data_IF_560024688860
#
_entry.id   IF_560024688860
#
_cell.length_a   1.000
_cell.length_b   1.000
_cell.length_c   1.000
_cell.angle_alpha   90.00
_cell.angle_beta   90.00
_cell.angle_gamma   90.00
#
_symmetry.space_group_name_H-M   'P 1'
#
loop_
_entity.id
_entity.type
_entity.pdbx_description
1 polymer ?
#
# COMPACT_ATOMS: atom_id res chain seq x y z
N UNK A 1 19.48 2.26 8.74
CA UNK A 1 18.72 0.79 9.21
C UNK A 1 18.50 -0.12 7.96
N UNK A 2 17.52 -0.08 6.97
CA UNK A 2 17.13 -0.86 6.25
C UNK A 2 18.88 -0.68 4.63
N UNK A 3 18.59 0.64 4.71
CA UNK A 3 20.45 0.54 3.64
C UNK A 3 21.47 -0.33 4.43
N UNK A 4 21.79 -0.33 5.61
CA UNK A 4 23.02 -1.04 6.08
C UNK A 4 22.64 -2.67 6.04
N UNK A 5 21.49 -2.89 6.16
CA UNK A 5 21.25 -4.52 6.06
C UNK A 5 21.28 -5.41 4.66
N UNK A 6 20.82 -3.99 3.75
CA UNK A 6 20.95 -4.15 2.74
C UNK A 6 22.40 -4.28 1.62
N UNK A 7 23.15 -3.87 2.38
CA UNK A 7 24.70 -4.26 1.91
C UNK A 7 25.07 -5.80 2.17
N UNK A 8 24.29 -6.62 2.72
CA UNK A 8 24.46 -8.09 2.97
C UNK A 8 23.72 -8.57 1.92
N UNK A 9 23.41 -7.81 0.83
CA UNK A 9 22.27 -8.59 0.04
C UNK A 9 22.70 -7.66 -1.82
N UNK A 10 23.02 -5.88 -1.56
CA UNK A 10 22.85 -5.72 -2.55
C UNK A 10 25.17 -5.56 -2.57
N UNK A 11 25.50 -5.36 -4.05
CA UNK A 11 26.93 -4.81 -4.27
C UNK A 11 27.12 -4.02 -3.32
N UNK A 12 26.25 -2.85 -4.28
CA UNK A 12 26.59 -1.25 -3.78
C UNK A 12 25.02 -0.61 -3.00
N UNK A 13 24.90 0.09 -2.48
CA UNK A 13 24.42 1.06 -1.74
C UNK A 13 23.87 2.00 -1.32
N UNK A 14 23.34 2.97 -2.60
CA UNK A 14 23.66 4.36 -1.83
C UNK A 14 22.70 5.11 -0.73
N UNK A 15 22.71 5.97 0.39
CA UNK A 15 21.86 6.23 0.96
C UNK A 15 21.38 7.38 0.58
N UNK A 16 20.48 8.16 0.09
CA UNK A 16 20.45 9.25 -0.86
C UNK A 16 19.50 10.11 -0.11
N UNK A 17 19.49 11.48 0.11
CA UNK A 17 18.84 12.32 0.50
C UNK A 17 17.79 13.08 0.02
N UNK A 18 16.58 12.72 0.15
CA UNK A 18 15.46 12.81 -0.93
C UNK A 18 15.31 14.48 -0.76
N UNK A 19 15.56 15.33 -0.10
CA UNK A 19 15.47 16.92 -0.30
C UNK A 19 17.12 16.97 -1.52
N UNK A 20 17.68 16.83 -1.41
CA UNK A 20 19.23 17.10 -2.76
C UNK A 20 18.54 16.05 -4.13
N UNK A 21 17.46 15.70 -4.21
CA UNK A 21 16.23 15.20 -5.36
C UNK A 21 15.62 15.85 -6.51
N UNK A 22 15.77 15.93 -7.64
CA UNK A 22 15.11 16.96 -8.30
C UNK A 22 14.29 16.10 -9.33
N UNK A 23 13.44 16.03 -10.40
CA UNK A 23 12.98 15.54 -10.91
C UNK A 23 12.65 16.43 -12.37
N UNK A 24 13.89 16.45 -13.53
CA UNK A 24 13.46 17.65 -14.70
C UNK A 24 12.33 16.81 -15.36
N UNK A 25 11.85 17.72 -16.28
CA UNK A 25 10.86 17.69 -17.71
C UNK A 25 10.88 18.45 -18.81
N UNK A 26 10.40 18.07 -19.85
CA UNK A 26 10.86 18.92 -21.11
C UNK A 26 12.08 18.71 -21.98
N UNK A 27 13.18 17.28 -21.36
CA UNK A 27 14.07 16.99 -22.37
C UNK A 27 13.36 15.61 -23.06
N UNK A 28 14.11 15.87 -24.33
CA UNK A 28 13.30 14.85 -25.84
C UNK A 28 13.52 13.05 -25.11
N UNK A 29 14.88 13.25 -24.18
CA UNK A 29 14.83 12.09 -23.84
C UNK A 29 13.98 11.39 -22.49
N UNK A 30 12.96 12.35 -22.07
CA UNK A 30 11.47 11.75 -21.03
C UNK A 30 12.24 12.27 -19.92
N UNK A 31 11.76 11.94 -19.23
CA UNK A 31 11.98 12.37 -17.39
C UNK A 31 13.09 12.24 -16.53
N UNK A 32 14.16 13.11 -16.34
CA UNK A 32 14.93 12.85 -15.17
C UNK A 32 14.80 13.43 -13.93
N UNK A 33 15.48 12.05 -13.07
CA UNK A 33 16.17 12.14 -12.20
C UNK A 33 16.93 12.69 -11.39
N UNK A 34 17.19 13.69 -10.67
CA UNK A 34 18.62 15.00 -10.33
C UNK A 34 18.97 14.32 -9.42
N UNK A 35 20.47 14.02 -8.59
CA UNK A 35 20.86 14.15 -7.17
C UNK A 35 22.06 14.84 -6.93
N UNK A 36 22.02 15.93 -6.38
CA UNK A 36 22.88 17.13 -6.10
C UNK A 36 23.66 17.77 -7.60
N UNK A 37 22.82 18.05 -8.40
CA UNK A 37 23.40 18.44 -9.92
C UNK A 37 23.64 17.95 -10.84
N UNK A 38 23.33 16.51 -10.63
CA UNK A 38 23.90 15.35 -11.46
C UNK A 38 22.91 14.31 -11.81
N UNK A 39 22.92 13.94 -12.67
CA UNK A 39 21.73 12.73 -13.12
C UNK A 39 22.03 11.50 -11.94
N UNK A 40 20.88 11.21 -11.88
CA UNK A 40 20.71 9.73 -10.73
C UNK A 40 21.36 8.82 -11.99
N UNK A 41 22.38 8.02 -10.98
CA UNK A 41 22.80 6.49 -11.88
C UNK A 41 22.10 5.90 -11.77
N UNK A 42 22.25 4.60 -12.84
CA UNK A 42 21.19 3.39 -12.82
C UNK A 42 21.22 2.30 -11.69
N UNK A 43 20.32 2.78 -10.72
CA UNK A 43 19.97 1.80 -9.51
C UNK A 43 18.72 0.28 -10.52
N UNK A 44 19.06 -1.02 -9.69
CA UNK A 44 18.43 -2.06 -10.32
C UNK A 44 17.49 -1.83 -9.09
N UNK A 45 17.33 -1.71 -7.76
CA UNK A 45 16.06 -1.33 -7.37
C UNK A 45 16.23 0.18 -6.31
N UNK A 46 14.92 1.37 -6.15
CA UNK A 46 15.15 2.31 -5.64
C UNK A 46 13.80 2.19 -4.54
N UNK A 47 14.66 2.16 -3.38
CA UNK A 47 13.36 2.16 -2.25
C UNK A 47 13.01 3.64 -1.39
N UNK A 48 11.99 4.69 -2.23
CA UNK A 48 11.75 5.95 -1.73
C UNK A 48 10.78 5.79 -0.89
N UNK A 49 11.30 6.87 0.26
CA UNK A 49 10.84 7.13 1.21
C UNK A 49 10.93 8.61 1.55
N UNK A 50 10.00 9.13 2.04
CA UNK A 50 9.58 10.27 2.59
C UNK A 50 8.63 10.48 3.65
N UNK A 51 8.53 11.75 4.49
CA UNK A 51 7.48 12.19 4.75
C UNK A 51 6.09 12.76 3.40
N UNK A 52 5.05 12.98 3.96
CA UNK A 52 4.00 13.93 3.32
C UNK A 52 4.73 14.78 2.33
N UNK A 53 5.29 15.56 3.46
CA UNK A 53 6.03 16.69 2.64
C UNK A 53 6.71 16.72 0.97
N UNK A 54 7.21 15.20 1.19
CA UNK A 54 7.51 14.90 0.15
C UNK A 54 7.03 13.93 -1.15
N UNK A 55 5.38 13.92 -0.77
CA UNK A 55 4.85 13.26 -1.51
C UNK A 55 4.56 13.55 -3.07
N UNK A 56 4.43 14.43 -3.97
CA UNK A 56 4.79 15.23 -4.63
C UNK A 56 6.34 14.56 -5.48
N UNK A 57 7.29 14.98 -4.94
CA UNK A 57 8.08 14.06 -5.36
C UNK A 57 8.47 12.77 -5.08
N UNK A 58 8.06 12.12 -4.50
CA UNK A 58 8.08 10.70 -4.42
C UNK A 58 7.65 10.38 -5.77
N UNK A 59 6.40 10.90 -5.64
CA UNK A 59 5.35 10.40 -6.94
C UNK A 59 6.42 10.70 -8.50
N UNK A 60 6.90 11.74 -8.47
CA UNK A 60 7.95 12.09 -9.35
C UNK A 60 8.91 11.17 -9.48
N UNK A 61 9.46 10.79 -8.89
CA UNK A 61 10.72 9.72 -9.06
C UNK A 61 10.03 8.70 -9.36
N UNK A 62 8.95 8.12 -8.46
CA UNK A 62 8.45 6.76 -8.90
C UNK A 62 7.70 6.75 -10.32
N UNK A 63 7.39 7.78 -10.77
CA UNK A 63 6.68 7.93 -12.26
C UNK A 63 8.08 7.80 -13.55
N UNK A 64 9.04 8.88 -12.73
CA UNK A 64 10.01 8.94 -13.71
C UNK A 64 10.61 7.40 -13.87
N UNK A 65 10.69 6.94 -12.93
CA UNK A 65 11.70 5.15 -12.84
C UNK A 65 11.16 4.29 -12.50
N UNK A 66 9.63 3.98 -13.03
CA UNK A 66 8.70 2.58 -13.20
C UNK A 66 9.30 1.50 -13.88
N UNK A 67 9.91 2.04 -14.93
CA UNK A 67 10.48 0.80 -15.87
C UNK A 67 11.49 0.43 -15.87
N UNK A 68 12.30 1.70 -15.16
CA UNK A 68 13.82 1.09 -15.08
C UNK A 68 14.58 0.49 -14.15
N UNK A 69 13.83 0.24 -13.46
CA UNK A 69 14.44 -0.31 -11.82
C UNK A 69 13.22 -0.98 -11.07
N UNK A 70 13.21 -2.01 -10.00
CA UNK A 70 12.06 -2.02 -8.98
C UNK A 70 11.76 -1.01 -8.16
N UNK A 71 10.42 -0.74 -7.54
CA UNK A 71 10.24 0.42 -6.73
C UNK A 71 9.36 -0.52 -6.03
N UNK A 72 9.00 -0.38 -4.52
CA UNK A 72 8.13 -1.32 -3.93
C UNK A 72 6.95 -0.88 -3.56
N UNK A 73 6.96 0.89 -4.10
CA UNK A 73 5.94 1.92 -3.91
C UNK A 73 5.79 2.26 -5.61
N UNK A 74 4.30 2.25 -5.81
CA UNK A 74 4.10 2.57 -7.31
C UNK A 74 3.59 4.52 -7.04
N UNK A 75 3.70 5.01 -8.52
CA UNK A 75 3.84 6.73 -7.90
C UNK A 75 1.91 6.85 -7.11
N UNK A 76 0.96 5.48 -7.57
CA UNK A 76 -0.13 5.81 -7.14
C UNK A 76 -0.43 5.70 -5.50
N UNK A 77 0.85 5.06 -5.05
CA UNK A 77 0.59 4.49 -3.44
C UNK A 77 1.17 5.88 -3.04
N UNK A 78 2.13 6.68 -3.40
CA UNK A 78 2.46 7.90 -2.52
C UNK A 78 1.09 9.30 -2.80
N UNK A 79 0.30 8.89 -3.71
CA UNK A 79 -1.52 9.69 -4.26
C UNK A 79 -1.89 9.46 -2.83
N UNK A 80 -1.95 8.12 -2.80
CA UNK A 80 -3.17 7.45 -1.96
C UNK A 80 -2.94 7.52 -0.61
N UNK A 81 -1.73 6.61 -0.06
CA UNK A 81 -1.09 6.63 1.10
C UNK A 81 -0.57 7.88 2.00
N UNK A 82 -0.61 9.20 0.95
CA UNK A 82 -0.66 9.97 2.15
C UNK A 82 -1.69 11.52 2.20
N UNK A 83 -3.26 10.31 1.95
CA UNK A 83 -4.32 11.01 2.08
C UNK A 83 -5.17 9.86 2.40
N UNK A 84 -5.75 10.41 4.29
CA UNK A 84 -6.80 9.38 4.44
C UNK A 84 -7.99 9.14 3.63
N UNK A 85 -8.42 10.13 3.35
CA UNK A 85 -9.59 10.06 2.59
C UNK A 85 -9.58 8.40 1.70
N UNK A 86 -8.57 9.59 0.44
CA UNK A 86 -8.48 8.69 -0.91
C UNK A 86 -7.53 7.56 -0.24
N UNK A 87 -7.34 6.78 0.63
CA UNK A 87 -7.20 5.64 1.16
C UNK A 87 -8.35 4.76 1.63
N UNK A 88 -8.85 5.15 2.62
CA UNK A 88 -10.85 5.02 2.96
C UNK A 88 -11.29 4.86 0.98
N UNK A 89 -11.29 5.37 0.27
CA UNK A 89 -12.09 5.39 -0.68
C UNK A 89 -11.71 3.79 -1.90
N UNK A 90 -10.34 3.57 -2.04
CA UNK A 90 -9.69 2.55 -2.23
C UNK A 90 -10.14 1.60 -1.84
N UNK A 91 -9.96 1.23 -0.51
CA UNK A 91 -9.93 0.57 0.49
C UNK A 91 -11.39 -0.38 0.53
N UNK A 92 -12.65 0.78 -0.02
CA UNK A 92 -14.22 0.52 -0.03
C UNK A 92 -14.80 0.10 -1.26
N UNK A 93 -13.55 0.35 -2.52
CA UNK A 93 -13.99 -0.56 -3.79
C UNK A 93 -13.50 -1.78 -3.69
N UNK A 94 -12.14 -1.71 -2.79
CA UNK A 94 -12.13 -3.56 -2.72
C UNK A 94 -13.06 -3.99 -1.13
N UNK A 95 -14.07 -3.58 -1.27
CA UNK A 95 -15.00 -3.91 0.09
C UNK A 95 -13.98 -4.65 1.77
N UNK A 96 -13.17 -3.79 1.85
CA UNK A 96 -12.02 -3.83 3.32
C UNK A 96 -12.71 -2.87 4.28
N UNK A 97 -13.22 -3.59 5.31
CA UNK A 97 -14.26 -2.97 6.64
C UNK A 97 -13.20 -1.53 6.91
N UNK A 98 -13.82 -0.58 6.71
CA UNK A 98 -13.78 0.65 7.59
C UNK A 98 -14.41 1.06 8.30
N UNK A 99 -14.20 1.87 9.57
CA UNK A 99 -15.22 3.03 10.06
C UNK A 99 -16.02 3.99 8.95
N UNK A 100 -16.93 4.07 9.13
CA UNK A 100 -18.08 4.68 8.43
C UNK A 100 -17.48 6.54 8.60
N UNK A 101 -17.38 6.53 7.33
CA UNK A 101 -16.84 8.13 6.63
C UNK A 101 -17.29 9.22 6.05
N UNK A 102 -17.01 10.09 6.40
CA UNK A 102 -17.98 11.26 5.51
C UNK A 102 -17.21 12.25 5.46
N UNK A 103 -17.03 13.24 3.89
CA UNK A 103 -16.33 13.71 3.84
C UNK A 103 -17.40 15.39 3.33
N UNK A 104 -17.51 16.19 3.56
CA UNK A 104 -18.46 17.35 3.22
C UNK A 104 -17.72 18.33 2.47
N UNK A 105 -18.58 19.20 1.57
CA UNK A 105 -17.95 20.05 0.90
C UNK A 105 -18.00 21.56 1.52
N UNK A 106 -18.98 21.40 2.65
CA UNK A 106 -19.20 22.99 3.59
C UNK A 106 -19.14 22.52 5.10
N UNK A 107 -18.81 23.43 5.43
CA UNK A 107 -19.13 23.38 7.16
C UNK A 107 -20.41 23.30 7.49
N UNK A 108 -21.44 24.06 6.81
CA UNK A 108 -23.15 23.91 6.74
C UNK A 108 -23.54 22.20 6.80
N UNK A 109 -22.79 21.71 5.73
CA UNK A 109 -23.24 20.24 5.67
C UNK A 109 -22.65 19.42 6.24
N UNK A 110 -21.42 19.05 7.00
CA UNK A 110 -20.56 18.90 7.86
C UNK A 110 -21.35 18.57 9.14
N UNK A 111 -21.89 20.01 9.51
CA UNK A 111 -22.39 20.18 10.87
C UNK A 111 -24.07 18.99 10.62
N UNK A 112 -24.52 19.52 9.59
CA UNK A 112 -25.77 17.95 9.60
C UNK A 112 -25.48 16.76 9.59
N UNK A 113 -24.33 16.22 9.00
CA UNK A 113 -23.61 14.83 9.25
C UNK A 113 -23.63 15.09 10.72
N UNK A 114 -22.57 15.56 11.67
CA UNK A 114 -22.62 15.76 12.86
C UNK A 114 -23.77 15.68 13.72
N UNK A 115 -25.13 16.46 13.36
CA UNK A 115 -26.06 16.50 14.01
C UNK A 115 -26.92 14.73 14.29
N UNK A 116 -26.44 13.86 12.94
CA UNK A 116 -26.79 12.79 12.83
C UNK A 116 -26.19 11.65 12.92
N UNK A 117 -24.52 11.94 13.64
CA UNK A 117 -23.21 10.67 14.05
C UNK A 117 -24.01 10.57 15.11
N UNK A 118 -23.70 9.32 15.53
CA UNK A 118 -23.54 8.64 16.73
C UNK A 118 -22.21 9.12 17.73
N UNK A 119 -22.33 9.36 19.06
CA UNK A 119 -21.35 9.95 19.57
C UNK A 119 -20.42 8.87 20.85
N UNK A 120 -19.39 9.70 21.00
CA UNK A 120 -18.22 9.82 20.47
C UNK A 120 -17.98 10.42 18.75
N UNK A 121 -17.67 11.19 18.18
CA UNK A 121 -17.35 11.44 16.70
C UNK A 121 -16.08 11.69 16.47
N UNK A 122 -15.54 10.90 15.01
CA UNK A 122 -13.88 11.39 15.43
C UNK A 122 -13.60 12.69 13.80
N UNK A 123 -13.17 13.02 14.43
CA UNK A 123 -12.92 14.69 13.29
C UNK A 123 -11.45 14.57 12.84
N UNK A 124 -10.94 14.17 11.46
CA UNK A 124 -9.81 14.12 10.97
C UNK A 124 -9.20 15.23 10.00
N UNK A 125 -8.14 15.56 10.55
CA UNK A 125 -7.41 16.05 8.63
C UNK A 125 -6.93 15.02 8.09
N UNK A 126 -7.05 15.17 6.72
CA UNK A 126 -7.19 13.72 6.29
C UNK A 126 -5.45 14.00 5.53
N UNK A 127 -4.68 14.93 5.78
CA UNK A 127 -3.16 14.89 5.75
C UNK A 127 -2.39 14.84 6.93
N UNK A 128 -1.11 14.74 7.20
CA UNK A 128 -0.75 14.55 8.16
C UNK A 128 -0.48 13.43 8.44
N UNK A 129 0.48 13.09 9.61
CA UNK A 129 1.27 11.70 10.40
C UNK A 129 1.32 12.02 11.56
N UNK A 130 0.92 10.96 12.57
CA UNK A 130 1.30 11.00 14.08
C UNK A 130 0.07 10.94 14.84
N UNK A 131 -1.10 10.89 14.57
CA UNK A 131 -2.03 11.42 14.87
C UNK A 131 -2.35 12.89 15.27
N UNK A 132 -1.58 13.44 14.78
CA UNK A 132 -2.18 15.04 14.59
C UNK A 132 -2.89 15.65 13.79
N UNK A 133 -4.15 16.49 14.69
CA UNK A 133 -5.11 16.27 13.77
C UNK A 133 -6.28 15.79 13.88
N UNK A 134 -6.42 14.58 15.07
CA UNK A 134 -7.25 13.44 15.40
C UNK A 134 -7.95 14.71 16.61
N UNK A 135 -9.77 14.73 16.37
CA UNK A 135 -10.64 15.41 17.61
C UNK A 135 -11.42 14.44 17.67
N UNK A 136 -11.58 14.44 18.95
CA UNK A 136 -12.94 13.43 19.62
C UNK A 136 -14.24 14.53 19.21
N UNK A 137 -15.38 14.51 19.16
CA UNK A 137 -16.39 15.03 19.52
C UNK A 137 -17.20 14.40 20.12
N UNK A 138 -17.51 14.77 21.47
CA UNK A 138 -18.54 14.30 22.53
C UNK A 138 -20.19 13.84 22.46
N UNK A 139 -20.15 15.27 21.68
CA UNK A 139 -21.74 15.57 21.36
C UNK A 139 -21.57 16.12 20.25
N UNK A 140 -22.93 16.63 19.56
CA UNK A 140 -22.95 17.52 18.42
C UNK A 140 -22.64 18.61 18.77
N UNK A 141 -22.67 19.68 19.45
CA UNK A 141 -22.36 21.25 19.83
C UNK A 141 -20.70 21.46 19.74
N UNK A 142 -19.66 20.12 20.24
CA UNK A 142 -18.70 19.73 20.25
C UNK A 142 -18.30 20.08 19.31
N UNK A 143 -18.92 19.09 18.13
CA UNK A 143 -18.33 18.69 16.96
C UNK A 143 -18.60 20.28 15.91
N UNK A 144 -19.90 20.78 16.17
CA UNK A 144 -20.33 21.83 15.54
C UNK A 144 -18.87 22.99 15.42
N UNK A 145 -18.25 22.99 16.94
CA UNK A 145 -16.78 24.20 17.36
C UNK A 145 -15.91 23.72 17.08
N UNK A 146 -15.61 22.13 17.28
CA UNK A 146 -14.28 21.63 16.14
C UNK A 146 -14.61 22.16 14.85
N UNK A 147 -16.01 21.95 14.36
CA UNK A 147 -16.20 22.64 12.51
C UNK A 147 -15.73 24.07 12.41
N UNK A 148 -16.11 24.61 13.00
CA UNK A 148 -15.93 26.02 13.18
C UNK A 148 -14.37 26.71 13.15
N UNK A 149 -13.90 26.01 14.23
CA UNK A 149 -12.31 26.05 14.41
C UNK A 149 -11.68 25.46 12.80
N UNK A 150 -11.71 24.83 12.39
CA UNK A 150 -11.29 24.30 10.93
C UNK A 150 -11.44 24.68 10.08
N UNK A 151 -12.52 25.47 10.12
CA UNK A 151 -13.17 26.25 8.99
C UNK A 151 -12.39 27.84 9.38
N UNK A 152 -12.20 28.89 10.26
CA UNK A 152 -11.33 29.62 10.60
C UNK A 152 -10.08 29.27 10.30
N UNK A 153 -9.14 28.42 9.80
CA UNK A 153 -7.82 28.06 9.79
C UNK A 153 -7.93 27.65 8.50
N UNK A 154 -9.15 27.38 7.73
CA UNK A 154 -9.24 26.78 6.05
C UNK A 154 -8.46 25.02 5.94
N UNK A 155 -8.58 24.77 7.27
CA UNK A 155 -8.07 23.07 7.30
C UNK A 155 -8.93 22.08 6.79
N UNK A 156 -8.51 21.20 5.46
CA UNK A 156 -9.43 20.10 5.63
C UNK A 156 -9.99 19.02 7.00
N UNK A 157 -11.13 18.43 6.21
CA UNK A 157 -11.53 17.47 7.55
C UNK A 157 -12.37 16.38 6.88
N UNK A 158 -11.80 15.32 7.54
CA UNK A 158 -13.28 14.01 7.44
C UNK A 158 -14.02 13.88 8.88
N UNK A 159 -15.30 13.37 8.73
CA UNK A 159 -16.10 13.42 10.17
C UNK A 159 -15.88 11.68 9.59
N UNK A 160 -15.81 10.97 10.94
CA UNK A 160 -15.61 9.43 11.10
C UNK A 160 -16.51 8.90 12.57
N UNK A 161 -16.81 8.08 12.30
CA UNK A 161 -17.26 7.03 13.47
C UNK A 161 -16.63 6.25 14.37
N UNK A 162 -16.79 6.89 15.78
CA UNK A 162 -15.97 6.17 16.67
C UNK A 162 -15.98 4.72 16.73
N UNK A 163 -14.65 3.96 16.79
CA UNK A 163 -14.87 2.54 17.37
C UNK A 163 -14.11 2.16 18.41
N UNK A 164 -14.75 1.55 19.47
CA UNK A 164 -14.82 1.30 20.87
C UNK A 164 -13.81 -0.09 20.57
N UNK A 165 -12.44 0.56 21.46
CA UNK A 165 -11.75 -0.42 21.56
C UNK A 165 -10.21 -0.81 22.25
N UNK A 166 -11.26 -0.22 23.23
CA UNK A 166 -10.55 -0.03 25.12
C UNK A 166 -9.47 0.87 24.38
N UNK A 167 -8.77 1.96 23.69
CA UNK A 167 -7.74 2.64 23.37
C UNK A 167 -6.54 1.68 23.15
N UNK A 168 -6.99 0.82 21.87
CA UNK A 168 -5.89 -0.08 21.29
C UNK A 168 -6.30 0.07 19.89
N UNK A 169 -4.81 -0.20 19.00
CA UNK A 169 -4.92 -0.51 18.05
C UNK A 169 -4.11 -1.68 17.53
N UNK A 170 -4.15 -2.44 16.46
CA UNK A 170 -3.22 -3.20 15.76
C UNK A 170 -2.00 -2.51 14.36
N UNK A 171 -1.12 -2.40 14.57
CA UNK A 171 0.17 -1.70 13.49
C UNK A 171 0.34 -3.41 13.06
N UNK A 172 0.07 -3.33 11.76
CA UNK A 172 0.66 -4.66 10.65
C UNK A 172 1.41 -4.41 9.29
N UNK A 173 2.74 -4.79 9.75
CA UNK A 173 3.69 -4.24 8.42
C UNK A 173 3.68 -5.46 7.37
N UNK A 174 3.30 -4.82 6.07
CA UNK A 174 3.03 -6.38 5.09
C UNK A 174 4.29 -5.63 4.54
N UNK A 175 4.79 -6.85 3.54
CA UNK A 175 5.39 -7.08 2.64
C UNK A 175 5.43 -7.63 1.23
N UNK A 176 5.29 -7.30 0.54
CA UNK A 176 3.99 -7.70 -0.58
C UNK A 176 2.91 -8.65 -0.02
N UNK A 177 2.77 -10.03 -0.45
CA UNK A 177 1.65 -10.38 0.03
C UNK A 177 1.38 -11.12 1.38
N UNK A 178 2.87 -10.50 2.16
CA UNK A 178 2.93 -11.29 3.58
C UNK A 178 3.04 -10.40 4.47
N UNK A 179 2.50 -11.14 5.69
CA UNK A 179 2.52 -9.84 7.47
C UNK A 179 3.86 -10.51 7.70
N UNK A 180 5.06 -9.56 8.31
CA UNK A 180 6.10 -10.04 8.51
C UNK A 180 6.19 -9.38 9.93
N UNK A 181 5.46 -8.28 10.75
CA UNK A 181 5.04 -8.12 11.91
C UNK A 181 3.72 -7.36 12.10
N UNK A 182 3.78 -7.61 13.46
CA UNK A 182 2.57 -7.25 14.35
C UNK A 182 2.75 -6.63 15.85
N UNK A 183 2.35 -5.12 16.22
CA UNK A 183 1.85 -5.27 16.90
C UNK A 183 0.91 -4.45 17.40
N UNK A 184 0.24 -4.66 18.80
CA UNK A 184 -0.42 -3.85 19.30
C UNK A 184 -0.26 -3.10 20.28
N UNK A 185 -0.87 -1.79 20.11
CA UNK A 185 -0.75 -0.40 21.00
C UNK A 185 -1.46 0.05 21.78
N UNK A 186 -1.42 0.63 22.54
CA UNK A 186 -1.78 0.84 23.91
C UNK A 186 -1.75 2.11 24.37
N UNK A 187 -3.09 3.37 24.54
CA UNK A 187 -3.04 4.35 24.63
C UNK A 187 -2.67 4.54 26.39
N UNK A 188 -1.70 5.56 26.27
CA UNK A 188 -1.88 6.09 28.11
C UNK A 188 -2.68 5.98 28.70
N UNK A 189 -3.05 5.83 29.96
CA UNK A 189 -4.10 6.26 31.40
C UNK A 189 -4.65 7.81 30.74
N UNK A 190 -5.91 7.49 30.22
CA UNK A 190 -6.74 9.11 29.90
C UNK A 190 -6.34 9.61 28.69
N UNK A 191 -5.51 8.74 27.78
CA UNK A 191 -5.84 9.24 25.90
C UNK A 191 -6.74 8.24 25.03
N UNK A 192 -7.58 7.93 24.29
CA UNK A 192 -8.37 7.62 23.74
C UNK A 192 -6.54 6.72 22.29
N UNK A 193 -5.71 7.72 22.28
CA UNK A 193 -4.97 7.41 21.38
C UNK A 193 -4.11 6.11 21.56
N UNK A 194 -3.84 5.37 20.27
CA UNK A 194 -2.51 4.16 20.96
C UNK A 194 -1.73 4.55 20.24
N UNK A 195 -1.01 6.05 19.75
CA UNK A 195 -0.08 6.12 18.89
C UNK A 195 1.29 6.01 19.80
N UNK A 196 2.36 5.50 19.69
CA UNK A 196 3.78 4.64 20.16
C UNK A 196 4.16 6.15 20.18
N UNK A 197 4.32 6.98 19.19
CA UNK A 197 5.04 8.50 19.42
C UNK A 197 4.03 9.37 20.73
N UNK A 198 3.77 8.96 20.99
CA UNK A 198 2.84 9.71 22.35
C UNK A 198 3.24 9.06 24.10
N UNK A 199 3.61 7.99 23.85
CA UNK A 199 4.61 7.22 24.64
C UNK A 199 3.58 6.44 24.98
N UNK A 200 2.56 5.56 24.19
CA UNK A 200 1.95 4.12 23.66
C UNK A 200 2.93 3.31 24.36
N UNK A 201 2.72 2.16 24.99
CA UNK A 201 3.44 0.76 24.73
C UNK A 201 3.19 -0.24 23.88
N UNK A 202 4.01 -0.50 23.12
CA UNK A 202 3.79 -1.63 22.02
C UNK A 202 3.90 -3.06 22.47
N UNK A 203 3.26 -4.18 22.38
CA UNK A 203 3.61 -5.75 22.42
C UNK A 203 3.37 -6.47 21.13
N UNK A 204 4.05 -7.36 20.76
CA UNK A 204 3.94 -8.18 19.79
C UNK A 204 2.57 -8.91 20.12
N UNK A 205 2.18 -9.10 18.85
CA UNK A 205 0.37 -9.76 18.77
C UNK A 205 0.40 -10.89 17.61
N UNK A 206 -0.03 -11.79 17.56
CA UNK A 206 -0.60 -12.95 16.65
C UNK A 206 -1.64 -12.34 16.02
N UNK A 207 -1.98 -12.06 14.56
CA UNK A 207 -2.92 -11.96 14.41
C UNK A 207 -3.94 -13.36 13.48
N UNK A 208 -5.10 -12.89 13.34
CA UNK A 208 -5.93 -13.92 13.23
C UNK A 208 -5.90 -14.11 11.83
N UNK A 209 -6.54 -14.96 11.09
CA UNK A 209 -6.33 -15.17 9.71
C UNK A 209 -7.32 -14.07 8.58
N UNK A 210 -8.24 -13.74 9.93
CA UNK A 210 -8.73 -12.71 8.85
C UNK A 210 -8.42 -11.41 8.79
N UNK A 211 -7.30 -10.94 10.01
CA UNK A 211 -7.18 -9.63 9.81
C UNK A 211 -5.48 -9.52 9.52
N UNK A 212 -5.45 -11.24 9.32
CA UNK A 212 -3.55 -10.92 8.16
C UNK A 212 -4.18 -10.75 6.67
N UNK A 213 -5.14 -11.42 6.51
CA UNK A 213 -5.41 -11.19 4.66
C UNK A 213 -6.09 -9.87 4.39
N UNK A 214 -6.93 -9.26 5.58
CA UNK A 214 -7.41 -8.01 5.40
C UNK A 214 -5.93 -6.70 5.69
N UNK A 215 -5.28 -7.26 6.42
CA UNK A 215 -3.97 -6.36 6.03
C UNK A 215 -3.28 -6.48 4.81
N UNK A 216 -2.82 -7.46 4.09
CA UNK A 216 -2.35 -7.89 2.43
C UNK A 216 -3.33 -7.53 1.57
N UNK A 217 -4.82 -7.75 1.48
CA UNK A 217 -5.65 -6.88 1.01
C UNK A 217 -5.73 -4.92 0.51
N UNK A 218 -5.34 -4.55 1.93
CA UNK A 218 -5.22 -3.30 2.37
C UNK A 218 -3.78 -3.07 1.60
N UNK A 219 -3.05 -3.13 1.62
CA UNK A 219 -1.37 -2.83 0.82
C UNK A 219 -1.71 -2.86 -0.57
N UNK A 220 -2.66 -4.14 -1.13
CA UNK A 220 -2.93 -4.02 -2.49
C UNK A 220 -3.95 -3.66 -3.19
N UNK A 221 -4.89 -3.15 -2.20
CA UNK A 221 -5.64 -2.13 -2.76
C UNK A 221 -4.58 -0.54 -2.71
N UNK A 222 -3.93 -0.08 -2.39
CA UNK A 222 -3.43 1.24 -2.63
C UNK A 222 -1.55 0.56 -3.44
N UNK A 223 -1.72 0.08 -4.12
CA UNK A 223 -0.20 -0.75 -4.75
C UNK A 223 0.95 -0.29 -3.75
N UNK A 224 1.34 -0.78 -2.84
CA UNK A 224 2.40 -0.51 -2.17
C UNK A 224 3.02 -2.30 -1.73
N UNK A 225 3.84 -2.70 -2.08
CA UNK A 225 4.61 -3.79 -1.33
C UNK A 225 5.31 -3.47 -0.17
N UNK A 226 5.73 -2.66 0.12
CA UNK A 226 5.88 -2.43 1.52
C UNK A 226 4.95 -1.40 2.31
N UNK A 227 4.42 -1.68 3.39
CA UNK A 227 3.26 -0.46 4.04
C UNK A 227 3.32 -1.44 5.63
N UNK A 228 2.66 -0.15 6.41
CA UNK A 228 1.72 -0.76 7.66
C UNK A 228 0.49 -0.38 7.64
N UNK A 229 -0.23 -1.37 7.85
CA UNK A 229 -1.59 -1.18 8.38
C UNK A 229 -2.00 -1.00 9.60
N UNK A 230 -2.79 0.17 9.90
CA UNK A 230 -3.24 0.22 11.18
C UNK A 230 -4.52 -0.15 11.14
N UNK A 231 -4.83 -0.82 12.21
CA UNK A 231 -6.38 -1.73 12.37
C UNK A 231 -6.65 -1.38 13.66
N UNK A 232 -7.87 -1.17 13.77
CA UNK A 232 -9.05 -1.07 14.74
C UNK A 232 -9.42 -2.55 15.35
N UNK A 233 -9.63 -3.30 16.24
CA UNK A 233 -9.91 -4.44 16.54
C UNK A 233 -11.31 -4.31 17.69
N UNK A 234 -12.18 -4.42 17.11
CA UNK A 234 -13.66 -4.51 17.88
C UNK A 234 -14.00 -5.86 17.82
N UNK A 235 -15.33 -6.37 17.49
CA UNK A 235 -16.32 -7.03 17.17
C UNK A 235 -16.07 -7.61 15.50
N UNK A 236 -15.05 -6.92 14.83
CA UNK A 236 -14.59 -6.88 13.57
C UNK A 236 -13.58 -6.03 13.37
N UNK A 237 -12.38 -6.56 12.53
CA UNK A 237 -10.99 -5.81 12.28
C UNK A 237 -11.60 -4.53 11.37
N UNK A 238 -11.05 -3.19 11.47
CA UNK A 238 -11.45 -2.21 10.49
C UNK A 238 -10.00 -1.45 10.49
N UNK A 239 -9.51 -1.15 9.29
CA UNK A 239 -9.10 -0.88 8.64
C UNK A 239 -8.67 0.68 8.93
N UNK A 240 -8.12 1.78 9.66
CA UNK A 240 -8.39 3.11 9.81
C UNK A 240 -6.65 3.94 8.90
N UNK A 241 -5.81 3.17 8.86
CA UNK A 241 -5.27 4.15 7.86
C UNK A 241 -3.94 3.08 7.44
N UNK A 242 -3.51 3.20 6.03
CA UNK A 242 -2.21 2.34 5.55
C UNK A 242 -1.17 3.74 5.19
N UNK A 243 -0.17 3.15 5.76
CA UNK A 243 1.19 4.06 5.83
C UNK A 243 2.27 3.54 4.83
N UNK A 244 2.46 4.28 3.92
CA UNK A 244 3.49 3.80 2.81
C UNK A 244 4.79 3.91 2.92
N UNK A 245 5.06 4.68 4.24
CA UNK A 245 6.81 4.88 5.13
C UNK A 245 6.71 4.65 6.61
N UNK A 246 6.42 3.44 6.58
CA UNK A 246 6.55 3.20 7.48
C UNK A 246 7.33 3.43 8.83
N UNK A 247 7.71 3.78 10.27
CA UNK A 247 8.48 3.80 10.82
C UNK A 247 8.66 2.47 11.62
N UNK A 248 9.80 1.95 11.39
CA UNK A 248 9.66 0.25 12.06
C UNK A 248 10.89 -0.24 13.49
N UNK A 249 11.23 1.27 14.20
CA UNK A 249 12.02 1.01 15.52
C UNK A 249 11.23 0.26 16.54
N UNK A 250 10.23 0.92 16.36
CA UNK A 250 8.78 0.39 17.59
C UNK A 250 8.19 -0.88 17.17
N UNK A 251 8.08 -1.13 16.05
CA UNK A 251 7.89 -2.77 15.77
C UNK A 251 9.17 -3.49 15.94
N UNK A 252 10.27 -3.01 15.75
CA UNK A 252 11.32 -3.72 15.61
C UNK A 252 11.54 -4.38 17.34
N UNK A 253 11.41 -2.87 18.54
CA UNK A 253 11.70 -3.15 19.59
C UNK A 253 10.24 -4.14 20.19
N UNK A 254 9.28 -4.16 19.52
CA UNK A 254 8.29 -4.58 20.20
C UNK A 254 8.38 -6.13 19.93
N UNK A 255 8.30 -7.16 18.72
CA UNK A 255 8.19 -8.05 18.06
C UNK A 255 9.89 -9.20 17.83
N UNK A 256 10.81 -8.10 18.52
CA UNK A 256 11.89 -8.34 18.42
C UNK A 256 12.99 -9.08 17.37
N UNK A 257 12.01 -8.75 16.36
CA UNK A 257 11.92 -9.31 14.66
C UNK A 257 12.93 -8.16 14.32
N UNK A 258 13.85 -8.54 13.19
CA UNK A 258 14.65 -8.07 12.25
C UNK A 258 14.12 -7.96 11.15
N UNK A 259 13.09 -6.57 11.41
CA UNK A 259 12.49 -5.68 10.29
C UNK A 259 13.52 -5.30 9.52
N UNK A 260 14.40 -4.32 9.35
CA UNK A 260 15.12 -3.95 8.27
C UNK A 260 15.73 -4.91 7.52
N UNK A 261 16.11 -6.09 8.20
CA UNK A 261 16.80 -7.37 7.11
C UNK A 261 15.75 -7.52 6.50
N UNK A 262 14.63 -7.95 6.97
CA UNK A 262 13.33 -8.72 5.69
C UNK A 262 13.22 -7.63 5.15
N UNK A 263 12.89 -6.35 5.12
CA UNK A 263 12.58 -5.13 4.02
C UNK A 263 13.95 -5.63 3.04
N UNK A 264 15.27 -5.35 3.80
CA UNK A 264 16.51 -5.77 2.63
C UNK A 264 16.45 -6.95 2.23
N UNK A 265 16.31 -7.90 2.31
CA UNK A 265 15.96 -9.44 1.50
C UNK A 265 14.93 -9.52 0.79
N UNK A 266 14.00 -8.78 1.13
CA UNK A 266 12.65 -8.54 0.19
C UNK A 266 12.73 -7.79 -1.18
N UNK A 267 13.45 -6.63 -0.85
CA UNK A 267 13.85 -5.55 -1.61
C UNK A 267 14.78 -6.20 -2.88
N UNK A 268 15.67 -7.33 -2.48
CA UNK A 268 16.58 -7.77 -3.38
C UNK A 268 15.93 -8.81 -4.04
N UNK A 269 15.18 -9.98 -3.67
CA UNK A 269 14.29 -10.92 -3.70
C UNK A 269 13.05 -10.33 -5.42
N UNK A 270 13.03 -9.18 -5.05
CA UNK A 270 11.70 -8.68 -5.59
C UNK A 270 12.87 -7.77 -7.11
N UNK A 271 13.81 -7.48 -6.79
CA UNK A 271 15.04 -6.95 -7.73
C UNK A 271 15.52 -8.11 -8.66
N UNK A 272 15.32 -9.03 -8.39
CA UNK A 272 15.62 -10.57 -9.06
C UNK A 272 14.41 -10.50 -9.76
N UNK A 273 13.58 -10.85 -9.62
CA UNK A 273 12.37 -10.85 -10.02
C UNK A 273 11.57 -9.87 -11.38
N UNK A 274 12.15 -8.77 -10.57
CA UNK A 274 11.73 -7.68 -11.79
C UNK A 274 12.45 -7.66 -13.03
N UNK A 275 13.87 -7.67 -12.51
CA UNK A 275 14.86 -8.56 -13.67
C UNK A 275 14.80 -8.92 -14.63
N UNK A 276 14.49 -10.54 -14.39
CA UNK A 276 13.71 -11.83 -14.79
C UNK A 276 12.65 -11.40 -15.54
N UNK A 277 11.64 -10.66 -15.05
CA UNK A 277 10.85 -10.55 -15.49
C UNK A 277 10.68 -9.45 -16.93
N UNK A 278 11.61 -8.60 -16.57
CA UNK A 278 11.97 -7.84 -17.72
C UNK A 278 12.87 -8.03 -19.02
N UNK A 279 13.79 -9.42 -18.59
CA UNK A 279 14.76 -9.85 -19.66
C UNK A 279 13.71 -10.88 -20.90
N UNK A 280 12.72 -11.34 -19.86
CA UNK A 280 11.60 -12.42 -20.60
C UNK A 280 11.18 -11.43 -21.69
N UNK A 281 10.55 -9.91 -21.01
CA UNK A 281 9.42 -9.45 -22.06
C UNK A 281 10.18 -8.70 -22.78
N UNK A 282 11.96 -8.31 -23.12
CA UNK A 282 12.37 -8.24 -24.00
C UNK A 282 12.66 -9.13 -25.00
N UNK A 283 13.43 -10.47 -24.28
CA UNK A 283 12.99 -11.52 -25.39
C UNK A 283 11.66 -11.51 -26.27
N UNK A 284 10.47 -11.88 -25.68
CA UNK A 284 9.40 -12.50 -26.19
C UNK A 284 8.65 -10.92 -26.86
N UNK A 285 9.58 -9.85 -26.95
CA UNK A 285 9.01 -8.71 -27.73
C UNK A 285 9.86 -8.86 -28.60
N UNK A 286 11.33 -9.33 -28.54
CA UNK A 286 12.42 -9.48 -30.04
C UNK A 286 11.90 -11.08 -30.70
N UNK A 287 11.69 -12.02 -30.04
CA UNK A 287 10.74 -12.71 -30.61
C UNK A 287 9.38 -12.66 -31.59
N UNK A 288 8.26 -11.64 -30.77
CA UNK A 288 6.71 -11.16 -31.14
C UNK A 288 7.27 -10.52 -32.54
N UNK A 289 8.46 -9.79 -32.75
CA UNK A 289 8.98 -8.79 -33.91
C UNK A 289 9.23 -10.04 -34.93
N UNK A 290 9.70 -10.86 -35.17
CA UNK A 290 9.78 -12.72 -35.42
C UNK A 290 8.50 -13.16 -35.84
N UNK A 291 8.13 -13.02 -36.95
CA UNK A 291 7.08 -13.73 -37.07
C UNK A 291 5.81 -14.60 -36.13
N UNK A 292 4.60 -14.20 -36.24
CA UNK A 292 3.42 -14.67 -35.92
C UNK A 292 2.89 -16.25 -36.35
N UNK A 293 3.73 -16.93 -35.70
CA UNK A 293 3.14 -18.67 -35.52
C UNK A 293 3.50 -19.26 -34.24
N UNK A 294 3.09 -19.79 -33.60
CA UNK A 294 3.76 -20.37 -31.92
C UNK A 294 2.53 -21.05 -31.24
N UNK A 295 2.22 -22.05 -31.21
CA UNK A 295 1.18 -22.79 -30.40
C UNK A 295 1.58 -22.73 -29.15
N UNK A 296 2.77 -22.56 -28.57
CA UNK A 296 3.35 -22.35 -27.08
C UNK A 296 3.78 -21.19 -26.94
N UNK A 297 2.86 -20.45 -25.98
CA UNK A 297 2.98 -19.61 -24.96
C UNK A 297 4.21 -19.49 -23.31
N UNK A 298 5.52 -19.44 -23.72
CA UNK A 298 5.96 -18.79 -22.86
C UNK A 298 5.51 -18.11 -21.40
N UNK A 299 5.12 -17.99 -20.43
CA UNK A 299 4.88 -16.87 -19.53
C UNK A 299 5.11 -17.12 -18.05
N UNK A 300 5.43 -16.32 -17.41
CA UNK A 300 5.46 -16.79 -15.60
C UNK A 300 3.87 -17.03 -15.49
N UNK A 301 3.65 -17.44 -14.62
CA UNK A 301 2.37 -18.38 -14.06
C UNK A 301 1.89 -17.34 -12.52
N UNK A 302 1.00 -16.87 -12.98
CA UNK A 302 0.44 -15.48 -12.36
C UNK A 302 -0.67 -16.44 -11.39
N UNK A 303 -0.21 -16.95 -10.17
CA UNK A 303 -1.95 -17.32 -9.51
C UNK A 303 -2.05 -16.22 -8.20
N UNK A 304 -3.35 -15.91 -8.21
CA UNK A 304 -3.67 -15.16 -7.22
C UNK A 304 -5.19 -15.90 -6.32
N UNK A 305 -4.74 -16.39 -5.44
CA UNK A 305 -5.84 -16.84 -5.10
C UNK A 305 -6.79 -18.02 -5.13
N UNK A 306 -5.82 -18.53 -5.62
CA UNK A 306 -6.56 -20.04 -6.79
C UNK A 306 -6.70 -19.95 -7.99
N UNK A 307 -6.56 -18.47 -8.61
CA UNK A 307 -6.92 -17.67 -9.73
C UNK A 307 -6.03 -17.83 -10.66
N UNK A 308 -5.77 -18.67 -11.50
CA UNK A 308 -4.92 -18.46 -12.96
C UNK A 308 -5.42 -17.63 -13.60
N UNK A 309 -4.65 -16.23 -13.81
CA UNK A 309 -5.14 -15.41 -14.97
C UNK A 309 -4.06 -15.40 -16.41
N UNK A 310 -4.80 -15.80 -17.52
CA UNK A 310 -3.77 -16.52 -18.72
C UNK A 310 -3.95 -14.43 -19.39
N UNK A 311 -2.80 -14.62 -20.09
CA UNK A 311 -2.39 -13.50 -20.65
C UNK A 311 -3.83 -13.61 -22.02
N UNK A 312 -3.43 -12.30 -22.53
CA UNK A 312 -4.43 -11.84 -23.73
C UNK A 312 -4.54 -12.23 -24.66
N UNK A 313 -3.46 -12.67 -25.32
CA UNK A 313 -2.81 -13.62 -26.46
C UNK A 313 -3.46 -15.10 -26.31
N UNK A 314 -3.00 -15.35 -25.23
CA UNK A 314 -3.67 -16.62 -24.79
C UNK A 314 -4.72 -16.84 -25.31
N UNK A 315 -5.96 -15.88 -24.53
CA UNK A 315 -7.14 -16.13 -24.58
C UNK A 315 -7.67 -15.40 -26.06
N UNK A 316 -7.08 -14.92 -27.08
CA UNK A 316 -7.23 -14.43 -27.96
C UNK A 316 -7.24 -15.64 -28.98
N UNK A 317 -5.59 -16.63 -28.90
CA UNK A 317 -5.38 -17.93 -29.44
C UNK A 317 -5.91 -19.01 -29.65
N UNK A 318 -6.65 -19.12 -27.91
CA UNK A 318 -7.33 -20.28 -27.67
C UNK A 318 -8.85 -19.95 -27.67
N UNK A 319 -9.54 -18.73 -27.58
CA UNK A 319 -11.08 -18.61 -27.66
C UNK A 319 -11.70 -18.41 -26.40
N UNK A 320 -11.05 -18.74 -25.43
CA UNK A 320 -11.81 -19.27 -24.32
C UNK A 320 -12.72 -18.04 -23.30
N UNK A 321 -13.69 -18.14 -22.71
CA UNK A 321 -14.58 -16.89 -22.65
C UNK A 321 -14.54 -17.41 -20.85
N UNK A 322 -14.81 -16.35 -20.28
CA UNK A 322 -15.05 -16.64 -18.79
C UNK A 322 -16.29 -17.82 -18.12
N UNK A 323 -16.91 -18.12 -18.85
CA UNK A 323 -18.37 -19.26 -18.30
C UNK A 323 -18.21 -20.55 -19.26
N UNK A 324 -16.79 -20.29 -20.23
CA UNK A 324 -16.92 -21.76 -20.94
C UNK A 324 -16.38 -23.05 -19.82
N UNK A 325 -17.37 -24.22 -20.21
CA UNK A 325 -17.61 -25.20 -19.73
C UNK A 325 -15.88 -25.95 -20.44
N UNK A 326 -14.62 -26.25 -19.14
CA UNK A 326 -13.66 -27.06 -19.48
C UNK A 326 -13.35 -28.54 -18.61
N UNK A 327 -12.31 -29.68 -19.54
CA UNK A 327 -11.61 -30.31 -19.06
C UNK A 327 -10.38 -29.95 -18.30
N UNK A 328 -10.30 -30.41 -16.85
CA UNK A 328 -8.83 -29.80 -16.47
C UNK A 328 -8.11 -31.21 -15.95
N UNK A 329 -6.95 -31.66 -16.94
CA UNK A 329 -5.87 -32.73 -16.72
C UNK A 329 -4.97 -32.38 -15.78
N UNK A 330 -4.84 -32.99 -14.96
CA UNK A 330 -3.02 -32.94 -14.59
C UNK A 330 -2.25 -33.51 -14.23
N UNK A 331 -1.15 -32.93 -14.13
CA UNK A 331 0.15 -34.23 -14.49
C UNK A 331 1.14 -33.29 -13.58
N UNK A 332 2.40 -34.14 -13.29
CA UNK A 332 3.40 -33.97 -12.32
C UNK A 332 4.03 -32.73 -13.21
N UNK A 333 3.71 -31.66 -12.99
CA UNK A 333 4.24 -30.03 -13.80
C UNK A 333 3.65 -29.61 -15.09
N UNK A 334 2.55 -30.23 -14.72
CA UNK A 334 1.46 -29.73 -16.33
C UNK A 334 -0.30 -29.96 -15.89
N UNK A 335 -0.28 -28.35 -16.41
CA UNK A 335 -2.03 -28.73 -16.20
C UNK A 335 -2.72 -28.42 -17.71
N UNK A 336 -3.00 -28.75 -18.18
CA UNK A 336 -3.86 -28.94 -19.37
C UNK A 336 -5.41 -28.70 -19.21
N UNK A 337 -5.99 -27.74 -20.25
CA UNK A 337 -6.90 -26.71 -19.71
C UNK A 337 -7.80 -27.26 -21.67
N UNK A 338 -9.19 -27.45 -21.42
CA UNK A 338 -9.25 -28.18 -23.03
C UNK A 338 -10.85 -27.81 -22.82
N UNK A 339 -11.66 -26.91 -23.50
CA UNK A 339 -13.28 -26.90 -23.36
C UNK A 339 -13.82 -28.19 -24.02
N UNK A 340 -14.74 -28.16 -22.84
CA UNK A 340 -16.12 -29.59 -23.08
C UNK A 340 -16.75 -29.35 -23.95
N UNK A 341 -16.20 -29.69 -25.18
CA UNK A 341 -17.61 -29.97 -26.35
C UNK A 341 -18.36 -30.99 -26.05
N UNK A 342 -19.48 -30.55 -25.72
CA UNK A 342 -20.83 -31.79 -25.61
C UNK A 342 -21.19 -31.94 -26.63
N UNK A 343 -20.57 -32.92 -27.37
CA UNK A 343 -20.59 -33.39 -29.10
C UNK A 343 -22.46 -33.46 -29.33
N UNK A 344 -22.70 -33.34 -30.35
CA UNK A 344 -23.25 -33.74 -31.27
C UNK A 344 -22.88 -34.51 -32.42
#
# INVERSE_FOLDING_TARGET
MVAEKAKSFFKEVDMLDIRKVEVHLGDKKGPQVIYDGKPLEEYDCIYCKGSYKYALLGRGITAALKDKCYMPLSPESFTVGHDKFLTLVNLQKEGIPMPKTYLAGTVKEAKKLIEKSHFPAIIKIPSGTHGKGVMFADSAESGKSILDALEVFKQPYIIQEYVETGATDIRVLVLGDHVVAAMQRKAQKGELRANIHSGGKGKKVKLDADTEHLAVKSANAINADICAIDVLKGLRSYVIEVNVSPGIQGLTQATKIDIAGKIAEFLFEKTKEFKAMKTNKDYKKVISDLDEKEDEFLANLNIKAGIIKLPESVTKATKFKPDDEVVIKVDKGQVIIKKHDIGN
#
